data_IF_493041730000
#
_entry.id   IF_493041730000
#
_cell.length_a   1.000
_cell.length_b   1.000
_cell.length_c   1.000
_cell.angle_alpha   90.00
_cell.angle_beta   90.00
_cell.angle_gamma   90.00
#
_symmetry.space_group_name_H-M   'P 1'
#
loop_
_entity.id
_entity.type
_entity.pdbx_description
1 polymer ?
#
# COMPACT_ATOMS: atom_id res chain seq x y z
N UNK A 1 39.70 1.18 11.70
CA UNK A 1 38.13 1.16 12.23
C UNK A 1 37.45 0.66 11.31
N UNK A 2 36.92 -1.03 11.68
CA UNK A 2 35.82 -1.82 11.38
C UNK A 2 34.49 -0.78 11.83
N UNK A 3 34.04 -0.72 10.87
CA UNK A 3 32.51 -0.23 10.49
C UNK A 3 31.67 -1.48 10.92
N UNK A 4 30.90 -1.20 12.29
CA UNK A 4 29.73 -2.10 12.45
C UNK A 4 28.91 -2.54 11.44
N UNK A 5 29.38 -3.90 10.94
CA UNK A 5 27.98 -4.64 10.07
C UNK A 5 27.21 -4.68 10.80
N UNK A 6 25.76 -3.96 10.92
CA UNK A 6 24.71 -3.89 11.30
C UNK A 6 23.92 -5.34 10.62
N UNK A 7 23.64 -5.96 11.89
CA UNK A 7 22.85 -7.20 11.84
C UNK A 7 21.48 -7.28 10.84
N UNK A 8 21.62 -7.49 9.67
CA UNK A 8 20.52 -7.65 8.53
C UNK A 8 19.98 -8.93 8.37
N UNK A 9 19.91 -9.48 9.31
CA UNK A 9 19.64 -11.16 9.24
C UNK A 9 17.76 -11.74 9.65
N UNK A 10 17.26 -10.78 9.07
CA UNK A 10 15.92 -11.07 9.25
C UNK A 10 14.87 -11.01 8.07
N UNK A 11 15.69 -10.88 7.12
CA UNK A 11 15.17 -11.32 5.37
C UNK A 11 13.98 -10.02 5.11
N UNK A 12 13.33 -9.12 6.03
CA UNK A 12 12.31 -8.29 5.70
C UNK A 12 12.76 -6.79 5.78
N UNK A 13 12.26 -5.77 5.69
CA UNK A 13 12.50 -4.66 5.24
C UNK A 13 12.78 -3.90 7.15
N UNK A 14 11.70 -4.08 7.65
CA UNK A 14 11.60 -3.66 8.70
C UNK A 14 12.79 -3.62 9.61
N UNK A 15 13.09 -3.06 10.39
CA UNK A 15 14.80 -2.92 11.35
C UNK A 15 14.97 -1.97 12.25
N UNK A 16 15.59 -2.06 12.93
CA UNK A 16 16.48 -0.76 14.29
C UNK A 16 16.47 0.05 13.29
N UNK A 17 16.09 1.78 14.04
CA UNK A 17 15.93 2.92 13.06
C UNK A 17 16.93 3.52 14.45
N UNK A 18 17.54 4.08 14.04
CA UNK A 18 17.60 5.91 15.27
C UNK A 18 16.23 6.26 15.16
N UNK A 19 15.75 6.35 16.60
CA UNK A 19 14.59 6.56 17.00
C UNK A 19 14.74 8.14 17.61
N UNK A 20 15.78 9.09 17.63
CA UNK A 20 16.01 10.51 17.59
C UNK A 20 15.53 11.01 18.98
N UNK A 21 16.02 10.68 19.85
CA UNK A 21 15.69 11.07 21.25
C UNK A 21 15.61 12.05 21.49
N UNK A 22 17.05 12.89 20.89
CA UNK A 22 16.80 14.81 20.77
C UNK A 22 16.26 15.50 20.27
N UNK A 23 14.91 14.63 19.45
CA UNK A 23 14.22 15.70 19.34
C UNK A 23 12.86 15.89 19.13
N UNK A 24 13.18 15.03 20.75
CA UNK A 24 11.19 14.92 21.36
C UNK A 24 9.71 14.86 20.64
N UNK A 25 10.36 14.03 19.70
CA UNK A 25 9.04 13.78 18.61
C UNK A 25 7.35 13.15 19.08
N UNK A 26 8.24 12.39 20.43
CA UNK A 26 6.66 11.62 21.16
C UNK A 26 6.23 12.88 21.98
N UNK A 27 6.34 14.13 22.02
CA UNK A 27 5.68 15.06 22.68
C UNK A 27 4.55 15.78 21.41
N UNK A 28 5.31 15.70 20.21
CA UNK A 28 4.27 16.44 19.11
C UNK A 28 3.14 15.49 18.42
N UNK A 29 2.10 16.52 18.48
CA UNK A 29 1.00 15.91 17.57
C UNK A 29 1.46 14.99 16.49
N UNK A 30 1.18 14.09 16.11
CA UNK A 30 0.60 13.31 14.85
C UNK A 30 2.09 13.22 14.19
N UNK A 31 3.29 13.00 15.14
CA UNK A 31 4.67 13.04 14.99
C UNK A 31 5.80 11.87 14.83
N UNK A 32 5.97 10.92 13.80
CA UNK A 32 6.45 9.57 14.14
C UNK A 32 8.21 10.34 14.48
N UNK A 33 8.94 9.03 14.81
CA UNK A 33 10.19 9.43 14.52
C UNK A 33 11.03 10.45 13.61
N UNK A 34 12.47 11.05 13.72
CA UNK A 34 12.79 11.90 12.71
C UNK A 34 13.31 10.82 11.26
N UNK A 35 13.36 9.55 11.70
CA UNK A 35 14.07 8.77 10.23
C UNK A 35 12.92 7.59 9.33
N UNK A 36 11.73 8.33 10.11
CA UNK A 36 10.08 7.99 9.44
C UNK A 36 9.73 9.52 8.62
N UNK A 37 10.04 10.66 9.29
CA UNK A 37 9.47 11.42 9.05
C UNK A 37 9.67 11.88 7.15
N UNK A 38 9.01 12.26 6.17
CA UNK A 38 8.71 12.94 4.95
C UNK A 38 9.30 11.63 4.07
N UNK A 39 9.10 10.40 4.52
CA UNK A 39 9.14 9.26 3.80
C UNK A 39 7.98 9.23 3.39
N UNK A 40 8.07 8.19 1.84
CA UNK A 40 6.41 8.21 0.78
C UNK A 40 6.63 7.02 0.70
N UNK A 41 7.04 6.12 1.35
CA UNK A 41 7.42 4.75 0.77
C UNK A 41 7.44 3.82 2.01
N UNK A 42 6.61 4.18 2.82
CA UNK A 42 5.86 3.65 4.09
C UNK A 42 4.23 4.14 4.20
N UNK A 43 3.76 3.48 5.03
CA UNK A 43 2.59 4.12 5.84
C UNK A 43 2.74 4.22 7.13
N UNK A 44 2.07 4.87 7.88
CA UNK A 44 2.38 4.71 9.70
C UNK A 44 0.83 5.11 10.28
N UNK A 45 0.76 4.59 11.35
CA UNK A 45 -0.38 5.16 12.20
C UNK A 45 0.11 5.48 13.62
N UNK A 46 -0.43 6.09 14.42
CA UNK A 46 -0.21 6.85 15.51
C UNK A 46 -1.18 6.50 16.50
N UNK A 47 -0.95 5.98 17.99
CA UNK A 47 -1.64 5.94 18.89
C UNK A 47 -1.48 6.13 20.19
N UNK A 48 -2.16 7.24 20.92
CA UNK A 48 -1.82 7.83 22.22
C UNK A 48 -2.64 7.69 23.43
N UNK A 49 -2.30 7.24 24.41
CA UNK A 49 -2.90 6.11 25.64
C UNK A 49 -2.63 7.24 26.78
N UNK A 50 -3.18 7.95 27.68
CA UNK A 50 -3.12 8.58 28.82
C UNK A 50 -3.76 7.87 30.20
N UNK A 51 -2.73 7.31 30.78
CA UNK A 51 -3.01 6.72 32.52
C UNK A 51 -2.64 7.63 33.41
N UNK A 52 -3.68 7.80 34.03
CA UNK A 52 -3.11 8.38 35.38
C UNK A 52 -3.46 7.79 36.88
N UNK A 53 -2.42 7.87 37.46
CA UNK A 53 -2.10 6.73 38.67
C UNK A 53 -2.72 7.61 40.11
N UNK A 54 -2.70 6.51 41.28
CA UNK A 54 -3.17 7.32 42.30
C UNK A 54 -1.70 8.53 42.83
N UNK A 55 -2.48 9.71 43.30
CA UNK A 55 -0.91 10.59 43.13
C UNK A 55 -0.78 11.39 42.16
N UNK A 56 -1.85 11.54 41.06
CA UNK A 56 -1.78 12.93 39.94
C UNK A 56 -0.41 12.36 39.14
N UNK A 57 0.24 11.62 39.22
CA UNK A 57 1.22 11.12 38.43
C UNK A 57 0.67 10.61 37.08
N UNK A 58 0.91 11.15 35.89
CA UNK A 58 0.19 11.20 34.50
C UNK A 58 1.50 10.16 33.75
N UNK A 59 1.00 8.91 32.76
CA UNK A 59 2.10 8.72 32.33
C UNK A 59 1.05 8.63 30.85
N UNK A 60 1.92 9.11 29.77
CA UNK A 60 1.50 9.14 28.18
C UNK A 60 2.48 8.38 27.77
N UNK A 61 1.55 7.31 26.36
CA UNK A 61 1.99 6.12 25.69
C UNK A 61 1.88 6.51 24.44
N UNK A 62 2.85 6.55 23.73
CA UNK A 62 2.70 6.83 22.42
C UNK A 62 3.20 5.91 21.62
N UNK A 63 2.12 4.91 20.83
CA UNK A 63 2.60 3.72 19.62
C UNK A 63 2.78 4.45 18.10
N UNK A 64 3.58 3.95 17.57
CA UNK A 64 3.92 4.40 16.24
C UNK A 64 3.76 3.22 15.07
N UNK A 65 2.88 2.68 14.30
CA UNK A 65 3.21 1.76 13.85
C UNK A 65 3.59 2.08 12.35
N UNK A 66 4.71 1.09 12.10
CA UNK A 66 5.55 1.83 10.82
C UNK A 66 5.58 0.72 10.09
N UNK A 67 4.38 0.52 8.61
CA UNK A 67 3.92 -0.40 7.79
C UNK A 67 5.03 -0.13 6.55
N UNK A 68 5.82 -1.18 6.01
CA UNK A 68 6.78 -1.24 4.81
C UNK A 68 6.12 -1.88 3.47
N UNK A 69 6.82 -1.63 2.32
CA UNK A 69 5.63 -2.06 1.38
C UNK A 69 6.03 -3.58 1.28
N UNK A 70 6.81 -4.03 2.03
CA UNK A 70 6.35 -5.80 1.98
C UNK A 70 5.79 -6.42 3.04
N UNK A 71 4.91 -5.38 3.88
CA UNK A 71 4.34 -5.61 5.30
C UNK A 71 4.94 -6.19 6.09
N UNK A 72 6.12 -5.82 6.19
CA UNK A 72 6.94 -6.25 7.30
C UNK A 72 6.70 -4.34 8.42
N UNK A 73 6.92 -4.65 9.81
CA UNK A 73 6.15 -3.46 10.52
C UNK A 73 7.82 -3.01 11.74
N UNK A 74 7.60 -1.86 11.79
CA UNK A 74 8.79 -1.51 12.75
C UNK A 74 7.35 -0.56 13.72
N UNK A 75 7.35 -0.84 15.42
CA UNK A 75 6.40 -0.79 16.13
C UNK A 75 7.23 -0.22 17.53
N UNK A 76 7.07 1.22 17.20
CA UNK A 76 7.61 2.02 18.61
C UNK A 76 6.85 2.55 19.71
N UNK A 77 7.38 2.40 20.98
CA UNK A 77 6.70 2.57 21.65
C UNK A 77 7.00 4.02 22.28
N UNK A 78 6.94 4.76 22.93
CA UNK A 78 7.02 5.80 23.54
C UNK A 78 6.02 6.06 24.61
N UNK A 79 7.35 6.44 26.18
CA UNK A 79 6.08 6.48 27.07
C UNK A 79 7.11 7.62 28.05
N UNK A 80 6.10 8.52 28.65
CA UNK A 80 6.95 9.59 29.16
C UNK A 80 5.74 10.27 30.15
N UNK A 81 6.56 10.96 31.36
CA UNK A 81 5.59 12.20 31.64
C UNK A 81 5.37 13.31 31.03
N UNK A 82 4.52 13.51 30.88
CA UNK A 82 3.72 14.94 29.95
C UNK A 82 4.38 15.88 30.93
N UNK A 83 4.69 16.11 32.50
CA UNK A 83 5.33 17.06 33.05
C UNK A 83 6.73 17.21 33.17
N UNK A 84 7.63 16.08 32.55
CA UNK A 84 8.96 15.82 31.95
C UNK A 84 9.26 14.72 31.02
N UNK A 85 9.10 15.42 30.13
CA UNK A 85 9.09 15.20 28.58
C UNK A 85 10.53 14.34 28.19
N UNK A 86 11.16 15.03 28.66
CA UNK A 86 12.58 14.88 28.34
C UNK A 86 13.11 13.24 29.11
N UNK A 87 12.08 12.78 29.98
CA UNK A 87 12.37 11.55 30.66
C UNK A 87 11.37 10.30 29.63
N UNK A 88 11.87 10.10 28.72
CA UNK A 88 10.95 9.06 28.05
C UNK A 88 12.06 7.79 27.60
N UNK A 89 10.65 6.71 27.85
CA UNK A 89 11.43 5.34 27.92
C UNK A 89 11.57 4.96 25.86
N UNK A 90 11.75 4.85 25.34
CA UNK A 90 11.52 4.27 23.75
C UNK A 90 11.97 2.95 23.69
N UNK A 91 11.28 2.11 23.10
CA UNK A 91 11.63 0.88 22.78
C UNK A 91 10.53 0.95 21.41
N UNK A 92 11.44 0.03 20.53
CA UNK A 92 10.96 -0.79 18.96
C UNK A 92 10.80 -2.21 18.73
N UNK A 93 10.17 -2.58 18.55
CA UNK A 93 10.16 -4.23 18.08
C UNK A 93 9.55 -4.07 16.29
N UNK A 94 9.85 -5.27 15.90
CA UNK A 94 9.49 -5.46 14.05
C UNK A 94 9.07 -6.75 14.09
N UNK A 95 7.61 -7.14 13.60
CA UNK A 95 7.18 -7.68 12.89
C UNK A 95 7.70 -8.19 11.76
N UNK A 96 7.36 -9.67 11.47
CA UNK A 96 7.39 -10.08 9.88
C UNK A 96 6.16 -9.56 9.02
N UNK A 97 6.63 -9.63 7.69
CA UNK A 97 5.66 -9.76 7.16
C UNK A 97 4.34 -10.72 7.00
N UNK A 98 3.19 -10.42 6.82
CA UNK A 98 2.24 -11.84 6.85
C UNK A 98 2.37 -12.88 5.93
N UNK A 99 2.25 -13.89 6.85
CA UNK A 99 2.31 -15.55 5.96
C UNK A 99 1.76 -15.51 4.56
N UNK A 100 2.29 -16.10 3.61
CA UNK A 100 1.11 -16.46 2.41
C UNK A 100 -0.15 -16.71 2.87
N UNK A 101 -1.00 -16.11 2.32
CA UNK A 101 -2.38 -16.47 2.60
C UNK A 101 -3.21 -17.17 1.52
N UNK A 102 -3.74 -18.60 2.17
CA UNK A 102 -4.78 -19.36 1.49
C UNK A 102 -5.29 -18.22 0.00
N UNK A 103 -6.11 -19.53 -0.92
CA UNK A 103 -7.18 -19.23 -1.62
C UNK A 103 -8.56 -18.12 -1.07
N UNK A 104 -9.06 -19.17 0.05
CA UNK A 104 -10.30 -18.88 0.85
C UNK A 104 -9.94 -17.64 1.40
N UNK A 105 -9.06 -17.16 2.10
CA UNK A 105 -8.84 -16.19 2.44
C UNK A 105 -8.53 -14.77 1.47
N UNK A 106 -8.17 -14.70 0.35
CA UNK A 106 -8.03 -14.12 -0.56
C UNK A 106 -9.58 -13.80 -1.17
N UNK A 107 -10.44 -14.98 -1.63
CA UNK A 107 -11.38 -14.80 -2.21
C UNK A 107 -12.69 -14.32 -0.54
N UNK A 108 -12.24 -13.94 0.81
CA UNK A 108 -12.68 -13.45 1.88
C UNK A 108 -12.79 -12.29 1.56
N UNK A 109 -11.01 -11.51 1.42
CA UNK A 109 -10.79 -10.27 1.01
C UNK A 109 -10.82 -9.49 -0.45
N UNK A 110 -11.42 -10.57 -0.75
CA UNK A 110 -12.44 -9.58 -2.43
C UNK A 110 -13.76 -9.35 -2.36
N UNK A 111 -14.67 -10.14 -1.85
CA UNK A 111 -16.28 -10.26 -1.04
C UNK A 111 -16.16 -9.19 0.30
N UNK A 112 -15.31 -8.57 0.95
CA UNK A 112 -15.02 -7.95 2.33
C UNK A 112 -15.06 -6.43 1.20
N UNK A 113 -13.75 -6.23 0.86
CA UNK A 113 -13.49 -5.08 -0.06
C UNK A 113 -13.42 -5.21 -1.84
N UNK A 114 -13.23 -6.04 -2.31
CA UNK A 114 -13.04 -5.71 -3.88
C UNK A 114 -14.46 -5.59 -4.54
N UNK A 115 -15.25 -6.24 -4.37
CA UNK A 115 -16.67 -6.37 -4.98
C UNK A 115 -17.03 -5.01 -4.73
N UNK A 116 -16.69 -4.43 -3.43
CA UNK A 116 -17.37 -2.90 -3.28
C UNK A 116 -16.66 -2.21 -3.91
N UNK A 117 -15.48 -1.77 -4.22
CA UNK A 117 -14.37 -1.39 -5.09
C UNK A 117 -15.10 -1.05 -6.30
N UNK A 118 -15.50 -2.41 -7.24
CA UNK A 118 -15.86 -2.93 -8.29
C UNK A 118 -17.06 -2.02 -8.75
N UNK A 119 -17.70 -1.99 -7.63
CA UNK A 119 -19.43 -1.58 -7.63
C UNK A 119 -19.28 0.45 -7.34
N UNK A 120 -18.34 0.52 -7.10
CA UNK A 120 -18.28 1.85 -6.62
C UNK A 120 -17.18 2.89 -7.83
N UNK A 121 -16.41 2.09 -8.22
CA UNK A 121 -15.60 2.77 -9.33
C UNK A 121 -16.45 2.55 -10.44
N UNK A 122 -17.26 2.42 -10.94
CA UNK A 122 -17.85 2.77 -12.41
C UNK A 122 -18.89 3.94 -12.23
N UNK A 123 -19.19 4.10 -11.07
CA UNK A 123 -19.67 5.58 -10.88
C UNK A 123 -19.03 7.06 -11.05
N UNK A 124 -17.48 6.90 -11.11
CA UNK A 124 -16.71 7.44 -10.84
C UNK A 124 -16.34 7.61 -12.44
N UNK A 125 -17.47 6.80 -13.49
CA UNK A 125 -16.64 7.29 -14.95
C UNK A 125 -16.67 8.56 -15.03
N UNK A 126 -15.88 9.26 -16.28
CA UNK A 126 -15.90 10.69 -16.70
C UNK A 126 -16.08 11.70 -15.79
N UNK A 127 -15.56 11.80 -14.27
CA UNK A 127 -15.46 12.73 -13.71
C UNK A 127 -13.93 12.40 -12.70
N UNK A 128 -13.43 13.55 -11.99
CA UNK A 128 -12.35 13.53 -11.83
C UNK A 128 -12.51 13.36 -9.87
N UNK A 129 -11.42 12.41 -9.77
CA UNK A 129 -11.59 11.70 -7.95
C UNK A 129 -10.64 12.87 -7.52
N UNK A 130 -10.45 13.44 -6.39
CA UNK A 130 -9.59 13.63 -5.36
C UNK A 130 -8.75 15.15 -6.50
N UNK A 131 -7.60 14.88 -6.38
CA UNK A 131 -6.62 15.62 -6.91
C UNK A 131 -6.06 15.21 -8.09
N UNK A 132 -7.25 14.53 -8.67
CA UNK A 132 -7.28 13.80 -10.29
C UNK A 132 -5.93 13.39 -10.44
N UNK A 133 -5.01 12.66 -9.29
CA UNK A 133 -4.02 11.81 -9.15
C UNK A 133 -4.39 10.09 -9.69
N UNK A 134 -3.74 9.24 -10.07
CA UNK A 134 -3.86 8.18 -9.85
C UNK A 134 -4.29 7.22 -8.54
N UNK A 135 -3.72 7.97 -7.73
CA UNK A 135 -3.50 7.58 -6.09
C UNK A 135 -5.08 8.22 -5.77
N UNK A 136 -4.94 9.20 -5.67
CA UNK A 136 -6.32 9.95 -5.34
C UNK A 136 -7.84 8.78 -5.92
N UNK A 137 -7.57 7.87 -6.83
CA UNK A 137 -8.92 7.16 -6.82
C UNK A 137 -9.17 5.89 -5.99
N UNK A 138 -8.10 5.08 -6.22
CA UNK A 138 -7.28 4.35 -4.78
C UNK A 138 -7.94 4.67 -3.92
N UNK A 139 -7.64 5.51 -2.78
CA UNK A 139 -7.52 6.29 -1.40
C UNK A 139 -9.49 6.64 -1.66
N UNK A 140 -10.11 7.09 -2.19
CA UNK A 140 -11.12 7.91 -2.12
C UNK A 140 -12.28 6.15 -2.47
N UNK A 141 -11.99 5.30 -3.06
CA UNK A 141 -12.37 4.04 -2.80
C UNK A 141 -12.33 3.57 -1.59
N UNK A 142 -11.18 3.28 -1.24
CA UNK A 142 -10.78 2.98 0.41
C UNK A 142 -11.60 3.70 1.10
N UNK A 143 -11.45 5.08 1.25
CA UNK A 143 -12.20 5.79 2.42
C UNK A 143 -13.83 4.78 2.54
N UNK A 144 -14.58 5.14 1.93
CA UNK A 144 -15.90 4.34 2.74
C UNK A 144 -15.78 2.91 3.21
N UNK A 145 -14.74 1.83 3.02
CA UNK A 145 -14.88 0.78 3.33
C UNK A 145 -13.86 0.78 4.99
N UNK A 146 -14.30 0.58 5.90
CA UNK A 146 -13.88 0.19 6.79
C UNK A 146 -13.69 -1.03 7.52
N UNK A 147 -12.18 -0.65 8.24
CA UNK A 147 -11.25 -2.00 8.36
C UNK A 147 -10.28 -2.30 7.10
N UNK A 148 -10.68 -1.49 5.87
CA UNK A 148 -9.55 -1.80 4.75
C UNK A 148 -8.34 -0.78 5.20
N UNK A 149 -7.06 -1.83 5.09
CA UNK A 149 -5.95 -1.80 4.94
C UNK A 149 -4.92 -0.51 4.07
N UNK A 150 -4.99 0.82 3.71
CA UNK A 150 -4.66 1.61 3.35
C UNK A 150 -3.15 1.08 2.67
N UNK A 151 -3.19 1.79 0.75
CA UNK A 151 -1.78 1.18 0.45
C UNK A 151 -0.12 2.26 1.26
N UNK A 152 0.45 1.39 1.07
CA UNK A 152 1.58 1.14 1.62
C UNK A 152 2.72 2.57 0.24
N UNK A 153 2.79 3.84 0.54
CA UNK A 153 3.37 4.32 -0.48
C UNK A 153 2.32 4.62 -1.88
N UNK A 154 3.25 4.12 -2.90
CA UNK A 154 2.19 3.80 -4.08
C UNK A 154 2.86 2.79 -4.94
N UNK A 155 3.21 1.84 -4.14
CA UNK A 155 3.69 0.77 -4.69
C UNK A 155 3.21 -0.77 -3.67
N UNK A 156 2.58 -0.82 -3.47
CA UNK A 156 2.16 -2.05 -2.39
C UNK A 156 0.22 -1.36 -2.02
N UNK A 157 -1.06 -2.23 -2.23
CA UNK A 157 -2.09 -1.71 -2.15
C UNK A 157 -2.40 -3.21 -1.53
N UNK A 158 -2.35 -3.86 -0.74
CA UNK A 158 -2.30 -5.40 -0.29
C UNK A 158 -1.71 -6.40 -0.44
N UNK A 159 -2.72 -8.01 -0.83
CA UNK A 159 -1.65 -9.05 -1.03
C UNK A 159 -1.40 -9.23 -2.42
N UNK A 160 -0.37 -9.81 -2.86
CA UNK A 160 0.00 -10.29 -4.21
C UNK A 160 -1.01 -11.06 -4.79
N UNK A 161 -1.31 -10.49 -5.94
CA UNK A 161 -2.59 -11.74 -6.48
C UNK A 161 -1.56 -12.54 -8.14
N UNK A 162 -0.79 -11.22 -8.46
CA UNK A 162 -0.47 -11.31 -9.92
C UNK A 162 1.06 -10.73 -10.16
N UNK A 163 1.95 -10.66 -10.28
CA UNK A 163 3.14 -10.42 -10.60
C UNK A 163 3.85 -10.97 -12.07
N UNK A 164 4.55 -10.17 -13.07
CA UNK A 164 5.01 -9.85 -14.25
C UNK A 164 5.84 -8.64 -14.42
N UNK A 165 7.63 -9.35 -14.43
CA UNK A 165 8.43 -8.43 -14.78
C UNK A 165 8.68 -9.07 -15.93
N UNK A 166 8.60 -7.62 -16.91
CA UNK A 166 9.05 -7.61 -18.25
C UNK A 166 8.92 -8.97 -18.93
N UNK A 167 8.02 -9.94 -18.35
CA UNK A 167 7.46 -11.17 -19.25
C UNK A 167 8.55 -12.32 -19.04
N UNK A 168 9.78 -11.67 -18.29
CA UNK A 168 11.18 -12.32 -17.68
C UNK A 168 10.52 -13.62 -16.57
N UNK A 169 9.67 -12.50 -15.40
CA UNK A 169 9.31 -13.63 -14.36
C UNK A 169 7.64 -12.88 -14.28
N UNK A 170 6.69 -14.59 -13.88
CA UNK A 170 5.08 -14.36 -14.13
C UNK A 170 4.99 -15.17 -13.00
N UNK A 171 4.49 -14.54 -12.23
CA UNK A 171 3.95 -15.67 -10.55
C UNK A 171 2.33 -14.86 -10.66
N UNK A 172 1.49 -15.76 -10.58
CA UNK A 172 0.05 -15.82 -10.28
C UNK A 172 -0.66 -16.70 -9.08
N UNK A 173 -0.62 -15.78 -8.09
CA UNK A 173 -0.92 -16.99 -6.83
C UNK A 173 -2.40 -16.53 -6.28
N UNK A 174 -3.67 -16.21 -7.06
CA UNK A 174 -4.82 -16.09 -7.57
C UNK A 174 -5.22 -15.85 -8.45
N UNK A 175 -6.53 -15.69 -8.87
CA UNK A 175 -7.43 -14.94 -10.14
C UNK A 175 -7.63 -13.72 -9.86
N UNK A 176 -7.07 -12.69 -11.28
CA UNK A 176 -7.31 -11.29 -10.79
C UNK A 176 -9.14 -11.26 -10.92
N UNK A 177 -9.63 -10.16 -9.81
CA UNK A 177 -11.19 -9.78 -10.35
C UNK A 177 -11.49 -8.68 -10.06
N UNK A 178 -12.28 -8.26 -10.78
CA UNK A 178 -12.96 -6.89 -10.12
C UNK A 178 -12.71 -6.27 -8.87
N UNK A 179 -12.18 -4.78 -8.71
CA UNK A 179 -11.98 -4.16 -7.28
C UNK A 179 -10.93 -4.35 -7.32
N UNK A 180 -9.70 -5.55 -7.64
CA UNK A 180 -8.61 -5.57 -7.21
C UNK A 180 -7.38 -4.37 -7.84
N UNK A 181 -6.46 -3.70 -7.20
CA UNK A 181 -5.67 -2.84 -7.50
C UNK A 181 -4.38 -3.45 -8.67
N UNK A 182 -4.29 -2.51 -9.84
CA UNK A 182 -3.00 -3.29 -10.89
C UNK A 182 -2.13 -1.89 -10.42
N UNK A 183 -1.16 -2.11 -10.35
CA UNK A 183 0.04 -1.09 -10.48
C UNK A 183 1.19 -1.30 -11.61
N UNK A 184 1.22 -0.32 -11.94
CA UNK A 184 2.36 -0.11 -13.20
C UNK A 184 3.80 0.59 -12.71
N UNK A 185 4.96 0.18 -13.22
CA UNK A 185 6.29 0.83 -12.93
C UNK A 185 7.07 0.82 -14.42
N UNK A 186 7.50 1.67 -14.80
CA UNK A 186 7.93 1.32 -16.00
C UNK A 186 7.85 0.52 -17.12
N UNK A 187 6.09 0.28 -17.52
CA UNK A 187 5.90 -0.60 -17.55
C UNK A 187 5.75 0.05 -19.59
N UNK A 188 6.22 -1.11 -20.34
CA UNK A 188 6.51 -1.03 -21.89
C UNK A 188 5.39 -1.77 -22.13
N UNK A 189 4.45 -1.99 -23.32
CA UNK A 189 3.47 -2.74 -23.42
C UNK A 189 3.67 -2.85 -24.96
N UNK A 190 3.99 -3.60 -25.72
CA UNK A 190 3.96 -4.27 -27.50
C UNK A 190 3.73 -5.45 -27.91
N UNK A 191 2.37 -5.21 -28.98
CA UNK A 191 1.78 -6.11 -29.33
C UNK A 191 1.07 -5.91 -30.61
N UNK A 192 0.30 -6.61 -30.94
CA UNK A 192 -0.81 -6.80 -32.53
C UNK A 192 -2.19 -6.61 -32.02
N UNK A 193 -2.95 -5.83 -32.47
CA UNK A 193 -4.49 -5.76 -32.18
C UNK A 193 -5.22 -6.08 -33.11
N UNK A 194 -6.56 -5.83 -33.15
CA UNK A 194 -7.27 -6.33 -34.26
C UNK A 194 -6.98 -7.33 -35.26
N UNK A 195 -7.75 -7.55 -36.33
CA UNK A 195 -7.95 -8.79 -37.46
C UNK A 195 -6.75 -8.06 -38.03
N UNK A 196 -6.33 -7.53 -38.74
CA UNK A 196 -5.06 -6.74 -39.24
C UNK A 196 -4.00 -6.48 -38.71
N UNK A 197 -3.53 -7.01 -37.20
CA UNK A 197 -2.87 -7.34 -36.55
C UNK A 197 -1.51 -5.91 -36.94
N UNK A 198 -2.70 -5.26 -36.63
CA UNK A 198 -1.96 -3.76 -36.38
C UNK A 198 -1.25 -3.40 -35.14
N UNK A 199 -0.04 -3.05 -35.52
CA UNK A 199 1.60 -2.87 -33.66
C UNK A 199 0.37 -1.70 -33.25
N UNK A 200 0.89 -1.93 -31.68
CA UNK A 200 0.73 -0.84 -31.01
C UNK A 200 2.07 -1.06 -29.74
N UNK A 201 2.49 0.42 -29.10
CA UNK A 201 3.44 0.51 -28.28
C UNK A 201 2.69 1.44 -27.15
N UNK A 202 2.53 1.26 -26.01
CA UNK A 202 2.06 1.71 -24.77
C UNK A 202 2.99 1.59 -23.39
N UNK A 203 3.32 2.83 -23.39
CA UNK A 203 3.81 3.42 -21.74
C UNK A 203 3.22 3.46 -20.57
N UNK A 204 3.46 3.11 -19.49
CA UNK A 204 2.53 3.42 -18.29
C UNK A 204 3.22 3.26 -16.97
N UNK A 205 3.18 3.60 -15.98
CA UNK A 205 4.06 4.13 -15.09
C UNK A 205 5.42 4.81 -14.79
N UNK A 206 5.28 5.78 -15.63
CA UNK A 206 6.05 6.88 -15.69
C UNK A 206 5.68 7.88 -15.40
N UNK A 207 5.57 8.59 -14.19
CA UNK A 207 6.04 7.98 -12.88
C UNK A 207 4.94 6.72 -12.11
N UNK A 208 5.27 6.30 -11.31
CA UNK A 208 4.41 5.01 -10.97
C UNK A 208 2.96 5.62 -11.27
N UNK A 209 1.99 4.28 -11.51
CA UNK A 209 1.17 4.63 -12.21
C UNK A 209 -0.24 3.65 -11.44
N UNK A 210 -1.10 3.41 -11.11
CA UNK A 210 -1.98 2.51 -10.66
C UNK A 210 -3.52 2.95 -10.78
N UNK A 211 -4.35 1.96 -11.42
CA UNK A 211 -5.42 1.62 -11.73
C UNK A 211 -6.50 0.55 -10.94
N UNK A 212 -7.58 0.51 -11.20
CA UNK A 212 -8.56 -0.50 -10.60
C UNK A 212 -9.30 -1.37 -11.60
N UNK A 213 -8.96 -3.15 -11.26
CA UNK A 213 -9.30 -3.73 -12.08
C UNK A 213 -10.95 -3.61 -12.49
N UNK A 214 -11.37 -3.67 -13.19
CA UNK A 214 -12.43 -3.74 -14.01
C UNK A 214 -13.19 -4.85 -14.63
N UNK A 215 -12.41 -5.66 -15.23
CA UNK A 215 -12.55 -7.23 -16.12
C UNK A 215 -10.73 -7.83 -16.01
N UNK A 216 -11.24 -9.13 -15.87
CA UNK A 216 -10.09 -9.86 -16.39
C UNK A 216 -10.06 -11.24 -17.09
N UNK A 217 -10.01 -10.98 -18.57
CA UNK A 217 -9.88 -12.32 -19.32
C UNK A 217 -8.97 -12.77 -19.08
N UNK A 218 -8.78 -14.33 -18.51
CA UNK A 218 -7.42 -14.99 -18.62
C UNK A 218 -7.12 -15.64 -19.42
N UNK A 219 -7.93 -16.04 -20.46
CA UNK A 219 -7.37 -17.00 -22.16
C UNK A 219 -6.26 -15.84 -22.75
N UNK A 220 -7.35 -14.11 -22.78
CA UNK A 220 -6.19 -13.48 -23.40
C UNK A 220 -5.24 -12.34 -22.40
N UNK A 221 -4.71 -13.18 -21.08
CA UNK A 221 -4.11 -12.52 -20.04
C UNK A 221 -4.35 -10.72 -20.31
N UNK A 222 -5.97 -10.40 -20.08
CA UNK A 222 -6.03 -9.11 -20.91
C UNK A 222 -7.12 -8.37 -19.34
N UNK A 223 -6.11 -7.21 -18.52
CA UNK A 223 -6.80 -6.72 -17.43
C UNK A 223 -7.41 -5.54 -18.89
N UNK A 224 -8.69 -5.09 -18.00
CA UNK A 224 -9.66 -3.79 -18.40
C UNK A 224 -9.58 -3.06 -16.88
N UNK A 225 -9.37 -1.97 -16.93
CA UNK A 225 -8.87 -1.03 -15.95
C UNK A 225 -9.22 0.28 -15.90
N UNK A 226 -10.15 0.45 -14.47
CA UNK A 226 -10.69 1.87 -14.23
C UNK A 226 -9.03 2.87 -13.92
N UNK A 227 -8.65 3.80 -14.22
CA UNK A 227 -7.72 4.48 -14.61
C UNK A 227 -7.68 6.36 -14.44
N UNK A 228 -7.72 7.09 -13.90
CA UNK A 228 -7.82 8.54 -13.78
C UNK A 228 -5.62 9.12 -14.03
N UNK A 229 -5.75 10.33 -14.21
CA UNK A 229 -4.33 11.05 -14.19
C UNK A 229 -3.22 10.71 -15.18
N UNK A 230 -3.67 9.94 -16.31
CA UNK A 230 -2.62 9.77 -17.27
C UNK A 230 -2.36 10.88 -18.18
N UNK A 231 -1.47 11.28 -18.33
CA UNK A 231 -0.63 12.33 -18.66
C UNK A 231 -1.45 13.52 -18.79
N UNK A 232 -1.29 14.89 -19.05
CA UNK A 232 -1.84 15.85 -19.12
C UNK A 232 -3.26 16.74 -19.98
N UNK A 233 -4.03 16.31 -19.53
CA UNK A 233 -5.28 16.57 -19.92
C UNK A 233 -6.37 15.44 -19.74
N UNK A 234 -6.10 13.97 -19.43
CA UNK A 234 -6.69 13.21 -19.22
C UNK A 234 -6.93 12.73 -17.66
N UNK A 235 -7.14 13.57 -17.06
CA UNK A 235 -7.79 13.53 -15.56
C UNK A 235 -8.63 13.40 -15.30
N UNK A 236 -9.32 12.84 -16.13
CA UNK A 236 -10.95 12.27 -15.66
C UNK A 236 -10.75 10.18 -15.45
N UNK A 237 -11.71 9.78 -15.03
CA UNK A 237 -12.08 8.29 -14.91
C UNK A 237 -12.29 7.39 -16.02
N UNK A 238 -11.33 6.76 -16.81
CA UNK A 238 -11.87 6.25 -17.86
C UNK A 238 -11.27 4.56 -17.67
N UNK A 239 -12.25 3.80 -18.24
CA UNK A 239 -11.29 2.32 -18.23
C UNK A 239 -10.34 1.78 -19.74
N UNK A 240 -9.39 1.24 -19.92
CA UNK A 240 -8.62 1.08 -20.59
C UNK A 240 -8.20 -0.39 -20.53
N UNK A 241 -7.54 -1.06 -21.48
CA UNK A 241 -7.27 -2.47 -21.19
C UNK A 241 -5.68 -2.78 -21.82
N UNK A 242 -5.20 -3.25 -20.75
CA UNK A 242 -3.81 -4.17 -20.46
C UNK A 242 -3.56 -5.52 -21.30
N UNK A 243 -3.16 -6.07 -22.36
CA UNK A 243 -2.56 -7.35 -22.76
C UNK A 243 -1.05 -7.81 -21.69
N UNK A 244 -1.60 -8.29 -20.49
CA UNK A 244 -0.07 -8.76 -19.53
C UNK A 244 1.09 -9.50 -20.42
N UNK A 245 0.31 -10.37 -21.22
CA UNK A 245 1.17 -10.56 -22.01
C UNK A 245 1.97 -10.20 -23.11
N UNK A 246 1.86 -8.98 -23.22
CA UNK A 246 2.51 -8.11 -24.29
C UNK A 246 3.18 -7.04 -23.73
N UNK A 247 3.55 -7.35 -22.06
CA UNK A 247 4.74 -6.82 -22.04
C UNK A 247 6.40 -6.59 -22.14
N UNK A 248 6.50 -6.06 -22.77
CA UNK A 248 8.38 -5.68 -23.01
C UNK A 248 9.14 -5.47 -21.85
N UNK A 249 9.00 -4.53 -20.96
CA UNK A 249 9.97 -3.97 -20.02
C UNK A 249 8.66 -3.48 -18.64
N UNK A 250 9.81 -3.50 -17.68
CA UNK A 250 9.15 -3.27 -16.34
C UNK A 250 8.11 -3.68 -15.80
N UNK A 251 7.68 -3.49 -14.65
CA UNK A 251 6.84 -4.26 -13.98
C UNK A 251 5.53 -3.94 -13.56
N UNK A 252 4.21 -5.15 -13.76
CA UNK A 252 2.85 -5.02 -13.15
C UNK A 252 2.46 -5.82 -12.28
N UNK A 253 2.08 -5.22 -11.27
CA UNK A 253 1.57 -6.01 -10.19
C UNK A 253 0.04 -6.05 -9.95
N UNK A 254 -0.79 -6.78 -9.31
CA UNK A 254 -2.08 -6.88 -9.31
C UNK A 254 -2.00 -7.33 -7.76
N UNK A 255 -3.10 -6.50 -6.90
CA UNK A 255 -3.34 -6.24 -5.63
C UNK A 255 -4.83 -6.42 -5.03
N UNK A 256 -4.87 -7.82 -4.13
CA UNK A 256 -6.12 -7.69 -3.19
C UNK A 256 -6.25 -7.01 -2.20
N UNK A 257 -7.06 -5.81 -2.07
CA UNK A 257 -7.03 -4.97 -1.12
C UNK A 257 -7.19 -6.00 0.51
N UNK A 258 -6.66 -5.78 1.43
CA UNK A 258 -6.91 -6.47 2.46
C UNK A 258 -7.34 -5.92 3.69
N UNK A 259 -7.67 -6.38 5.02
CA UNK A 259 -8.42 -5.34 5.87
C UNK A 259 -7.18 -5.07 6.75
N UNK A 260 -7.60 -4.57 7.92
CA UNK A 260 -6.26 -3.85 8.77
C UNK A 260 -5.52 -5.24 10.01
N UNK A 261 -6.73 -6.18 10.03
CA UNK A 261 -6.56 -7.13 10.46
C UNK A 261 -5.37 -8.84 10.12
N UNK A 262 -5.24 -7.93 9.11
CA UNK A 262 -3.99 -9.12 7.94
C UNK A 262 -2.80 -8.50 8.50
N UNK A 263 -2.52 -7.36 8.74
CA UNK A 263 -1.11 -6.85 9.56
C UNK A 263 -0.68 -7.02 11.12
N UNK A 264 -2.17 -7.54 11.81
CA UNK A 264 -2.27 -7.69 13.19
C UNK A 264 -2.79 -6.40 13.57
N UNK A 265 -3.34 -5.41 12.70
CA UNK A 265 -4.03 -3.93 14.00
C UNK A 265 -5.27 -4.21 13.68
N UNK A 266 -6.13 -3.37 14.86
CA UNK A 266 -7.13 -3.08 14.98
C UNK A 266 -7.97 -2.81 13.50
N UNK A 267 -9.20 -3.89 13.72
CA UNK A 267 -10.31 -3.27 12.48
C UNK A 267 -11.10 -2.11 12.62
N UNK A 268 -10.46 -0.97 13.68
CA UNK A 268 -11.52 0.34 13.62
C UNK A 268 -13.08 0.20 14.64
N UNK A 269 -12.75 -0.90 15.44
CA UNK A 269 -14.78 -0.92 16.13
C UNK A 269 -14.48 0.52 17.20
N UNK A 270 -15.03 1.44 17.30
CA UNK A 270 -16.49 0.88 18.02
C UNK A 270 -16.89 1.74 16.21
#
# INVERSE_FOLDING_TARGET
MEQPRQSTDSGFIAGDVDLGQSSHWWAQADTPPPAFQNRRDIFFEIEENTASKRGGKTTISKDVYVLFQDYSQTVITARFDPQNPADVVLEQRHEPPPGRLRQDQLEDAHTRFGAKIASKVSSKESSVVGDGSPQSLVLELLGGLKGALYPVGMRAYGALVYQNIGNATVAQYDEIRPGDIVSFRNSKFQGKHGSLHTKYSQEVGKPDHVAVVAEWDGTKKKVRAWEQGRESGKVKVKSESFRLGDLRSGEVRVWRVMGRGWVGWDDGGN
#
